data_IF_308851133226
#
_entry.id   IF_308851133226
#
_cell.length_a   1.000
_cell.length_b   1.000
_cell.length_c   1.000
_cell.angle_alpha   90.00
_cell.angle_beta   90.00
_cell.angle_gamma   90.00
#
_symmetry.space_group_name_H-M   'P 1'
#
loop_
_entity.id
_entity.type
_entity.pdbx_description
1 polymer ?
#
# COMPACT_ATOMS: atom_id res chain seq x y z
N UNK A 1 -30.25 -2.06 -80.52
CA UNK A 1 -29.55 -1.59 -79.55
C UNK A 1 -29.54 -0.24 -78.41
N UNK A 2 -30.24 0.16 -77.80
CA UNK A 2 -30.27 1.63 -77.32
C UNK A 2 -29.10 1.66 -76.08
N UNK A 3 -28.50 3.01 -76.34
CA UNK A 3 -27.02 3.07 -75.69
C UNK A 3 -27.93 4.03 -74.50
N UNK A 4 -27.19 3.40 -73.38
CA UNK A 4 -27.62 4.03 -72.24
C UNK A 4 -26.82 5.38 -71.56
N UNK A 5 -27.15 6.88 -72.00
CA UNK A 5 -26.52 7.28 -71.41
C UNK A 5 -26.24 7.76 -69.90
N UNK A 6 -25.24 7.59 -69.27
CA UNK A 6 -25.05 7.47 -67.93
C UNK A 6 -24.59 8.45 -67.52
N UNK A 7 -24.20 9.59 -68.11
CA UNK A 7 -23.04 10.71 -67.56
C UNK A 7 -24.53 11.40 -67.30
N UNK A 8 -25.84 11.89 -67.80
CA UNK A 8 -27.10 12.36 -67.59
C UNK A 8 -27.34 12.24 -66.34
N UNK A 9 -27.95 10.85 -66.06
CA UNK A 9 -28.66 11.30 -64.50
C UNK A 9 -27.21 11.33 -63.37
N UNK A 10 -25.75 11.51 -63.70
CA UNK A 10 -25.03 11.56 -62.47
C UNK A 10 -24.95 12.93 -62.08
N UNK A 11 -25.12 14.39 -63.39
CA UNK A 11 -25.69 15.37 -63.51
C UNK A 11 -26.57 15.96 -62.87
N UNK A 12 -27.80 15.01 -63.22
CA UNK A 12 -28.80 15.53 -62.27
C UNK A 12 -29.23 15.60 -61.06
N UNK A 13 -28.51 14.68 -60.26
CA UNK A 13 -28.08 14.34 -59.06
C UNK A 13 -27.48 15.41 -58.19
N UNK A 14 -26.53 15.83 -58.70
CA UNK A 14 -25.39 16.72 -58.12
C UNK A 14 -26.51 18.40 -58.48
N UNK A 15 -27.40 18.62 -59.39
CA UNK A 15 -27.90 19.60 -59.31
C UNK A 15 -29.31 19.63 -58.61
N UNK A 16 -29.73 18.35 -58.15
CA UNK A 16 -31.03 18.27 -57.23
C UNK A 16 -30.20 18.42 -55.59
N UNK A 17 -29.24 18.45 -55.31
CA UNK A 17 -28.46 18.13 -54.28
C UNK A 17 -27.67 19.84 -53.68
N UNK A 18 -27.33 20.58 -54.89
CA UNK A 18 -27.02 22.06 -54.79
C UNK A 18 -28.14 22.82 -54.69
N UNK A 19 -28.48 23.19 -53.72
CA UNK A 19 -29.80 24.26 -53.65
C UNK A 19 -29.15 25.84 -54.26
N UNK A 20 -29.39 26.40 -55.69
CA UNK A 20 -29.06 27.12 -56.13
C UNK A 20 -28.71 28.43 -55.44
N UNK A 21 -27.70 28.31 -54.95
CA UNK A 21 -27.08 29.71 -53.54
C UNK A 21 -26.08 30.46 -55.05
N UNK A 22 -26.84 31.84 -54.69
CA UNK A 22 -26.27 32.81 -56.25
C UNK A 22 -24.50 33.10 -55.44
N UNK A 23 -23.88 33.12 -56.99
CA UNK A 23 -22.83 33.34 -56.09
C UNK A 23 -22.38 34.24 -55.72
N UNK A 24 -22.63 35.48 -56.72
CA UNK A 24 -22.68 36.53 -56.29
C UNK A 24 -23.03 37.67 -54.47
N UNK A 25 -23.98 36.74 -54.19
CA UNK A 25 -24.34 36.58 -52.91
C UNK A 25 -23.71 35.24 -52.20
N UNK A 26 -22.49 34.93 -51.78
CA UNK A 26 -21.74 34.37 -50.99
C UNK A 26 -21.63 35.16 -49.43
N UNK A 27 -22.87 34.69 -48.86
CA UNK A 27 -22.79 35.42 -47.96
C UNK A 27 -22.17 34.65 -46.77
N UNK A 28 -21.34 35.59 -46.21
CA UNK A 28 -20.06 35.07 -45.25
C UNK A 28 -21.03 34.16 -44.42
N UNK A 29 -20.53 33.17 -44.34
CA UNK A 29 -20.93 31.75 -43.44
C UNK A 29 -20.88 32.49 -42.46
N UNK A 30 -21.38 33.34 -41.46
CA UNK A 30 -21.38 33.82 -40.37
C UNK A 30 -21.14 32.25 -39.42
N UNK A 31 -19.30 31.95 -39.42
CA UNK A 31 -19.05 31.10 -38.55
C UNK A 31 -19.65 31.87 -37.09
N UNK A 32 -21.15 30.38 -36.45
CA UNK A 32 -21.55 30.93 -35.67
C UNK A 32 -20.80 31.28 -33.93
N UNK A 33 -20.03 32.25 -34.20
CA UNK A 33 -19.15 32.66 -32.72
C UNK A 33 -20.09 31.51 -31.24
N UNK A 34 -21.67 32.01 -31.49
CA UNK A 34 -22.19 31.21 -30.78
C UNK A 34 -21.96 29.74 -30.09
N UNK A 35 -21.47 29.04 -30.95
CA UNK A 35 -21.22 27.52 -31.06
C UNK A 35 -19.66 27.44 -30.55
N UNK A 36 -18.93 28.23 -30.43
CA UNK A 36 -17.79 28.52 -29.90
C UNK A 36 -18.06 28.98 -28.25
N UNK A 37 -19.08 29.26 -27.70
CA UNK A 37 -19.58 30.24 -26.68
C UNK A 37 -20.49 29.09 -25.85
N UNK A 38 -21.21 28.23 -26.73
CA UNK A 38 -22.02 26.85 -25.99
C UNK A 38 -20.99 25.93 -25.69
N UNK A 39 -19.82 25.09 -26.76
CA UNK A 39 -19.25 24.35 -26.22
C UNK A 39 -18.46 24.60 -25.05
N UNK A 40 -17.85 25.52 -24.73
CA UNK A 40 -17.42 25.79 -23.32
C UNK A 40 -18.47 25.78 -22.20
N UNK A 41 -18.94 26.40 -22.30
CA UNK A 41 -20.40 26.69 -21.61
C UNK A 41 -20.80 24.69 -21.00
N UNK A 42 -21.50 23.92 -22.52
CA UNK A 42 -21.41 22.92 -21.74
C UNK A 42 -20.39 21.75 -20.87
N UNK A 43 -19.20 21.62 -21.17
CA UNK A 43 -18.07 21.76 -20.73
C UNK A 43 -17.70 21.97 -19.42
N UNK A 44 -18.30 23.20 -19.06
CA UNK A 44 -18.28 24.13 -17.42
C UNK A 44 -19.34 23.39 -16.60
N UNK A 45 -20.60 23.27 -17.19
CA UNK A 45 -21.50 22.81 -16.66
C UNK A 45 -21.22 21.31 -16.39
N UNK A 46 -20.95 20.34 -17.33
CA UNK A 46 -20.50 19.26 -16.80
C UNK A 46 -19.49 19.39 -16.04
N UNK A 47 -18.49 20.04 -15.88
CA UNK A 47 -17.70 19.69 -14.87
C UNK A 47 -18.38 20.32 -13.37
N UNK A 48 -19.54 21.22 -13.18
CA UNK A 48 -19.63 21.61 -12.30
C UNK A 48 -20.45 20.70 -11.67
N UNK A 49 -21.31 19.60 -12.54
CA UNK A 49 -22.31 18.63 -11.77
C UNK A 49 -21.28 17.49 -11.78
N UNK A 50 -20.01 17.14 -12.11
CA UNK A 50 -18.72 16.33 -11.59
C UNK A 50 -18.24 16.79 -10.77
N UNK A 51 -17.58 17.77 -10.43
CA UNK A 51 -17.58 17.96 -9.20
C UNK A 51 -18.85 18.02 -8.17
N UNK A 52 -19.81 18.51 -7.67
CA UNK A 52 -20.99 18.15 -7.20
C UNK A 52 -21.23 16.95 -6.64
N UNK A 53 -21.12 15.57 -7.72
CA UNK A 53 -20.99 14.43 -7.64
C UNK A 53 -20.02 14.15 -6.40
N UNK A 54 -19.10 14.43 -6.63
CA UNK A 54 -17.75 14.19 -5.74
C UNK A 54 -17.87 14.46 -4.56
N UNK A 55 -18.37 15.78 -4.53
CA UNK A 55 -18.26 16.39 -2.88
C UNK A 55 -19.44 15.30 -2.20
N UNK A 56 -20.44 14.53 -2.97
CA UNK A 56 -21.84 13.39 -2.01
C UNK A 56 -21.05 12.99 -0.99
N UNK A 57 -21.53 12.83 0.28
CA UNK A 57 -21.13 12.17 1.53
C UNK A 57 -21.24 10.73 1.00
N UNK A 58 -22.42 10.04 0.48
CA UNK A 58 -22.39 8.80 0.12
C UNK A 58 -21.08 8.17 -0.67
N UNK A 59 -20.29 9.07 -1.42
CA UNK A 59 -19.64 8.02 -2.17
C UNK A 59 -18.13 7.98 -1.15
N UNK A 60 -18.36 8.30 0.09
CA UNK A 60 -17.21 7.91 0.97
C UNK A 60 -17.25 6.80 1.98
N UNK A 61 -16.01 6.42 1.93
CA UNK A 61 -16.16 4.91 3.01
C UNK A 61 -16.19 5.28 4.03
N UNK A 62 -17.17 4.81 4.46
CA UNK A 62 -17.92 4.81 6.15
C UNK A 62 -17.10 3.87 6.98
N UNK A 63 -17.15 2.55 6.51
CA UNK A 63 -15.97 1.22 7.52
C UNK A 63 -15.13 1.18 7.16
N UNK A 64 -14.39 0.67 7.59
CA UNK A 64 -12.68 -0.08 8.03
C UNK A 64 -12.76 -1.31 8.48
N UNK A 65 -12.43 -2.43 7.78
CA UNK A 65 -12.93 -3.74 8.42
C UNK A 65 -11.21 -4.26 8.27
N UNK A 66 -11.23 -4.77 9.63
CA UNK A 66 -9.33 -5.85 9.42
C UNK A 66 -9.58 -7.08 9.82
N UNK A 67 -8.84 -7.93 9.21
CA UNK A 67 -9.21 -9.45 9.54
C UNK A 67 -7.78 -9.73 8.85
N UNK A 68 -7.23 -11.08 10.19
CA UNK A 68 -6.12 -11.79 10.10
C UNK A 68 -5.20 -11.10 10.15
N UNK A 69 -5.30 -10.27 11.93
CA UNK A 69 -4.43 -9.44 12.82
C UNK A 69 -4.46 -11.04 13.95
N UNK A 70 -3.29 -10.83 14.64
CA UNK A 70 -2.94 -11.99 15.32
C UNK A 70 -2.78 -11.24 16.89
N UNK A 71 -1.27 -10.21 16.65
CA UNK A 71 -0.35 -9.41 17.56
C UNK A 71 -0.61 -7.90 17.72
N UNK A 72 -1.07 -7.43 15.94
CA UNK A 72 -1.60 -5.77 16.32
C UNK A 72 -2.61 -5.85 16.24
N UNK A 73 -3.30 -4.72 17.25
CA UNK A 73 -4.51 -4.57 17.39
C UNK A 73 -5.20 -3.53 16.28
N UNK A 74 -6.86 -4.27 15.71
CA UNK A 74 -7.31 -3.99 15.18
C UNK A 74 -7.29 -2.41 15.25
N UNK A 75 -7.93 -1.53 16.10
CA UNK A 75 -8.14 -0.27 16.25
C UNK A 75 -6.68 0.96 15.68
N UNK A 76 -5.63 0.30 15.84
CA UNK A 76 -4.34 1.02 15.55
C UNK A 76 -4.49 0.87 14.29
N UNK A 77 -4.44 -0.41 13.32
CA UNK A 77 -4.57 -0.85 11.73
C UNK A 77 -5.84 0.75 11.22
N UNK A 78 -6.94 0.42 11.90
CA UNK A 78 -7.93 1.16 11.62
C UNK A 78 -7.72 2.72 11.51
N UNK A 79 -7.25 3.44 12.59
CA UNK A 79 -6.90 4.59 12.79
C UNK A 79 -5.64 5.17 11.82
N UNK A 80 -5.08 4.23 12.00
CA UNK A 80 -3.15 4.56 10.45
C UNK A 80 -3.96 4.68 9.47
N UNK A 81 -4.95 3.29 8.87
CA UNK A 81 -5.72 3.97 7.79
C UNK A 81 -6.66 5.07 7.50
N UNK A 82 -7.32 5.08 8.28
CA UNK A 82 -8.04 6.82 8.37
C UNK A 82 -7.51 7.87 8.36
N UNK A 83 -5.80 7.84 8.96
CA UNK A 83 -5.07 9.60 9.11
C UNK A 83 -4.30 8.59 7.58
N UNK A 84 -4.32 7.91 6.84
CA UNK A 84 -3.73 7.86 5.39
C UNK A 84 -4.70 8.43 4.60
N UNK A 85 -6.12 7.74 4.94
CA UNK A 85 -7.14 8.43 3.89
C UNK A 85 -7.34 9.89 4.03
N UNK A 86 -7.75 10.64 5.20
CA UNK A 86 -8.02 11.11 4.84
C UNK A 86 -7.10 12.93 4.56
N UNK A 87 -5.86 12.32 4.44
CA UNK A 87 -5.28 13.59 3.66
C UNK A 87 -5.84 13.21 2.13
N UNK A 88 -5.92 14.78 1.79
CA UNK A 88 -6.08 14.87 0.48
C UNK A 88 -5.73 14.29 -0.57
N UNK A 89 -6.08 14.28 -1.88
CA UNK A 89 -5.78 14.39 -2.91
C UNK A 89 -6.09 15.53 -4.05
N UNK A 90 -4.55 15.55 -4.67
CA UNK A 90 -4.22 17.32 -5.29
C UNK A 90 -4.78 18.29 -4.53
N UNK A 91 -4.89 18.39 -3.09
CA UNK A 91 -5.41 19.55 -2.60
C UNK A 91 -6.46 19.69 -2.07
N UNK A 92 -7.12 19.62 -3.52
CA UNK A 92 -9.12 19.58 -3.48
C UNK A 92 -10.32 18.23 -3.21
N UNK A 93 -9.96 16.84 -3.74
CA UNK A 93 -10.16 16.29 -3.29
C UNK A 93 -10.08 15.12 -2.21
N UNK A 94 -11.70 14.94 -1.49
CA UNK A 94 -11.22 14.25 -0.45
C UNK A 94 -10.63 12.51 -0.73
N UNK A 95 -9.55 12.18 0.48
CA UNK A 95 -8.70 10.97 0.15
C UNK A 95 -9.59 9.53 0.07
N UNK A 96 -10.68 9.56 1.31
CA UNK A 96 -11.64 8.64 1.20
C UNK A 96 -12.45 8.61 0.20
N UNK A 97 -12.56 8.95 -1.00
CA UNK A 97 -14.02 8.87 -1.94
C UNK A 97 -13.55 8.18 -2.56
N UNK A 98 -14.41 6.80 -2.78
CA UNK A 98 -14.17 5.70 -3.61
C UNK A 98 -13.66 5.82 -4.74
N UNK A 99 -13.91 6.34 -5.64
CA UNK A 99 -12.42 6.95 -6.82
C UNK A 99 -11.19 7.11 -6.41
N UNK A 100 -11.04 7.93 -5.60
CA UNK A 100 -9.85 8.55 -5.36
C UNK A 100 -8.74 7.12 -4.81
N UNK A 101 -9.35 6.31 -4.06
CA UNK A 101 -9.20 5.70 -2.98
C UNK A 101 -8.11 4.79 -3.60
N UNK A 102 -6.36 5.08 -3.13
CA UNK A 102 -5.44 4.37 -3.48
C UNK A 102 -5.03 2.92 -3.23
N UNK A 103 -5.91 1.94 -3.37
CA UNK A 103 -5.81 0.79 -2.39
C UNK A 103 -4.56 0.37 -2.10
N UNK A 104 -3.91 0.15 -3.60
CA UNK A 104 -2.39 -0.46 -3.17
C UNK A 104 -1.38 0.35 -2.61
N UNK A 105 -1.36 1.99 -2.69
CA UNK A 105 -0.55 3.10 -1.82
C UNK A 105 -1.31 2.46 -0.30
N UNK A 106 -2.13 2.08 0.32
CA UNK A 106 -2.78 1.77 1.16
C UNK A 106 -1.84 0.45 2.14
N UNK A 107 -1.79 -0.10 1.24
CA UNK A 107 -1.21 -1.72 1.10
C UNK A 107 0.03 -1.79 1.52
N UNK A 108 0.46 -1.10 0.64
CA UNK A 108 2.26 -0.68 0.39
C UNK A 108 2.64 -0.29 1.85
N UNK A 109 1.84 0.97 2.33
CA UNK A 109 2.09 1.68 3.57
C UNK A 109 1.94 1.12 4.77
N UNK A 110 0.98 0.21 5.07
CA UNK A 110 0.40 -0.76 6.01
C UNK A 110 1.55 -1.80 6.03
N UNK A 111 2.22 -2.70 4.73
CA UNK A 111 3.07 -3.14 5.04
C UNK A 111 4.65 -2.93 5.74
N UNK A 112 4.99 -1.48 5.00
CA UNK A 112 6.25 -0.92 5.37
C UNK A 112 6.28 -0.55 6.80
N UNK A 113 4.94 0.21 7.41
CA UNK A 113 5.03 0.43 9.25
C UNK A 113 4.73 -0.65 9.80
N UNK A 114 4.11 -1.12 9.93
CA UNK A 114 3.68 -3.18 10.34
C UNK A 114 4.50 -3.99 10.10
N UNK A 115 5.75 -3.99 8.96
CA UNK A 115 6.59 -5.20 8.81
C UNK A 115 5.53 -6.36 8.32
N UNK A 116 4.40 -6.32 7.70
CA UNK A 116 3.56 -7.52 7.53
C UNK A 116 4.10 -8.09 5.96
N UNK A 117 3.74 -9.24 6.19
CA UNK A 117 3.83 -10.46 5.03
C UNK A 117 3.25 -10.17 3.92
N UNK A 118 1.89 -9.81 3.58
CA UNK A 118 0.56 -9.75 2.43
C UNK A 118 -0.06 -8.73 3.74
N UNK A 119 -0.67 -7.67 2.65
CA UNK A 119 -1.58 -6.94 2.86
C UNK A 119 -2.79 -7.05 1.60
N UNK A 120 -3.85 -7.17 1.95
CA UNK A 120 -4.77 -7.49 0.41
C UNK A 120 -5.74 -5.97 1.27
N UNK A 121 -5.93 -5.11 0.01
CA UNK A 121 -7.17 -4.03 0.41
C UNK A 121 -8.01 -4.12 -0.47
N UNK A 122 -8.94 -4.54 -0.16
CA UNK A 122 -10.43 -4.33 -1.11
C UNK A 122 -11.79 -3.66 -0.81
N UNK A 123 -12.13 -2.66 -1.63
CA UNK A 123 -13.16 -2.56 -1.61
C UNK A 123 -14.34 -3.11 -1.76
N UNK A 124 -15.33 -2.87 -0.64
CA UNK A 124 -16.72 -3.70 -0.75
C UNK A 124 -17.72 -2.69 -0.46
N UNK A 125 -18.20 -2.08 -1.72
CA UNK A 125 -19.34 -1.02 -1.43
C UNK A 125 -18.70 0.00 -0.67
N UNK A 126 -19.01 0.99 0.16
CA UNK A 126 -18.89 1.71 1.37
C UNK A 126 -17.62 1.32 2.56
N UNK A 127 -17.38 0.36 2.12
CA UNK A 127 -16.41 -0.27 3.26
C UNK A 127 -14.88 -1.07 2.92
N UNK A 128 -13.94 -0.81 3.32
CA UNK A 128 -12.59 -0.85 3.56
C UNK A 128 -12.47 -2.26 3.51
N UNK A 129 -12.23 -3.35 3.04
CA UNK A 129 -11.65 -5.09 3.95
C UNK A 129 -10.35 -4.91 3.45
N UNK A 130 -10.23 -5.14 4.79
CA UNK A 130 -8.03 -5.28 4.93
C UNK A 130 -7.98 -6.39 5.57
N UNK A 131 -7.49 -7.44 4.40
CA UNK A 131 -7.13 -8.58 4.73
C UNK A 131 -5.64 -8.81 5.26
N UNK A 132 -5.44 -8.62 6.64
CA UNK A 132 -3.58 -9.03 6.94
C UNK A 132 -3.15 -10.09 6.98
N UNK A 133 -1.74 -10.72 6.59
CA UNK A 133 -1.05 -12.05 6.77
C UNK A 133 -0.01 -10.65 7.61
N UNK A 134 0.11 -11.81 9.05
CA UNK A 134 1.06 -10.81 10.17
C UNK A 134 2.24 -11.75 9.67
N UNK A 135 3.48 -11.38 9.53
CA UNK A 135 5.12 -12.29 9.69
C UNK A 135 5.10 -12.61 11.11
N UNK A 136 4.73 -13.61 11.59
CA UNK A 136 4.86 -14.65 13.38
C UNK A 136 6.24 -14.68 13.05
N UNK A 137 6.83 -13.96 14.01
CA UNK A 137 8.38 -14.07 14.22
C UNK A 137 8.36 -14.93 15.31
N UNK A 138 8.69 -15.86 15.51
CA UNK A 138 8.63 -16.89 16.70
C UNK A 138 10.28 -17.58 16.96
N UNK A 139 10.78 -17.28 16.14
CA UNK A 139 12.03 -17.79 16.40
C UNK A 139 13.07 -16.31 16.85
N UNK A 140 13.90 -16.54 18.11
CA UNK A 140 14.69 -15.40 18.18
C UNK A 140 16.62 -16.43 18.15
N UNK A 141 17.37 -16.26 17.46
CA UNK A 141 18.61 -16.41 17.23
C UNK A 141 19.51 -15.62 18.56
N UNK A 142 20.45 -16.31 18.69
CA UNK A 142 20.97 -15.72 19.71
C UNK A 142 22.83 -16.23 19.57
N UNK A 143 23.54 -15.20 18.95
CA UNK A 143 24.81 -15.09 18.70
C UNK A 143 25.85 -14.29 19.19
N UNK A 144 27.00 -14.15 19.87
CA UNK A 144 27.67 -13.36 20.35
C UNK A 144 27.08 -12.23 21.26
N UNK A 145 25.80 -12.86 22.26
CA UNK A 145 25.39 -12.01 22.83
C UNK A 145 23.98 -10.82 21.85
N UNK A 146 23.94 -10.94 21.04
CA UNK A 146 22.93 -10.32 20.06
C UNK A 146 21.76 -11.42 19.48
N UNK A 147 20.83 -10.82 19.84
CA UNK A 147 19.45 -11.42 19.81
C UNK A 147 19.03 -10.66 18.19
N UNK A 148 18.32 -11.99 17.55
CA UNK A 148 17.60 -11.41 16.04
C UNK A 148 16.59 -12.34 15.97
N UNK A 149 15.44 -11.65 15.18
CA UNK A 149 14.63 -12.31 14.86
C UNK A 149 14.27 -13.33 13.71
N UNK A 150 13.99 -14.04 13.88
CA UNK A 150 14.10 -15.35 12.56
C UNK A 150 12.98 -15.31 11.82
N UNK A 151 12.65 -15.40 11.04
CA UNK A 151 11.61 -15.38 10.12
C UNK A 151 11.15 -17.11 9.62
N UNK A 152 10.18 -17.97 9.61
CA UNK A 152 9.69 -19.14 9.15
C UNK A 152 10.36 -19.58 8.14
N UNK A 153 11.10 -18.87 7.43
CA UNK A 153 12.38 -19.56 6.54
C UNK A 153 13.88 -19.66 7.32
N UNK A 154 13.92 -19.22 8.61
CA UNK A 154 15.18 -19.10 9.10
C UNK A 154 16.02 -17.83 8.58
N UNK A 155 15.31 -16.96 8.23
CA UNK A 155 16.49 -15.63 7.81
C UNK A 155 15.80 -14.53 8.74
N UNK A 156 17.53 -13.88 8.77
CA UNK A 156 17.30 -12.87 10.17
C UNK A 156 16.47 -11.45 9.61
N UNK A 157 15.40 -10.92 10.23
CA UNK A 157 14.32 -10.09 10.32
C UNK A 157 14.82 -8.55 10.38
N UNK A 158 15.06 -8.97 11.65
CA UNK A 158 15.92 -7.97 12.81
C UNK A 158 16.54 -8.32 14.15
N UNK A 159 17.46 -7.02 14.20
CA UNK A 159 17.96 -7.13 15.84
C UNK A 159 16.82 -6.99 16.74
N UNK A 160 17.13 -7.20 17.91
CA UNK A 160 16.23 -7.02 19.26
C UNK A 160 16.24 -5.53 19.59
N UNK A 161 15.40 -4.84 19.84
CA UNK A 161 15.71 -3.89 20.74
C UNK A 161 16.31 -4.52 22.17
N UNK A 162 17.03 -3.39 23.48
CA UNK A 162 17.55 -3.56 24.54
C UNK A 162 16.51 -4.32 24.99
N UNK A 163 15.00 -3.12 25.17
CA UNK A 163 13.79 -3.77 25.59
C UNK A 163 13.17 -5.15 25.48
N UNK A 164 13.02 -5.34 24.02
CA UNK A 164 12.04 -6.83 23.22
C UNK A 164 13.91 -7.64 24.24
N UNK A 165 14.90 -7.42 24.27
CA UNK A 165 15.70 -8.64 24.33
C UNK A 165 15.50 -8.66 25.93
N UNK A 166 15.63 -8.06 26.99
CA UNK A 166 15.33 -8.05 28.40
C UNK A 166 14.35 -9.11 28.54
N UNK A 167 12.98 -8.75 27.94
CA UNK A 167 11.33 -9.97 27.70
C UNK A 167 12.13 -10.87 27.22
N UNK A 168 12.67 -11.08 26.14
CA UNK A 168 12.93 -12.06 25.15
C UNK A 168 13.66 -13.68 26.17
N UNK A 169 14.62 -12.94 26.93
CA UNK A 169 15.74 -13.58 28.60
C UNK A 169 14.71 -14.00 29.17
N UNK A 170 13.92 -12.47 30.11
CA UNK A 170 12.83 -13.49 30.92
C UNK A 170 11.68 -14.30 30.46
N UNK A 171 11.09 -14.56 29.66
CA UNK A 171 10.44 -15.36 28.72
C UNK A 171 11.27 -16.94 28.67
N UNK A 172 12.49 -16.90 28.06
CA UNK A 172 13.17 -18.18 27.59
C UNK A 172 13.52 -18.88 29.12
N UNK A 173 13.78 -17.78 30.16
CA UNK A 173 14.67 -18.51 31.77
C UNK A 173 13.29 -18.87 32.24
N UNK A 174 11.73 -18.24 32.66
CA UNK A 174 11.04 -17.93 33.24
C UNK A 174 9.64 -18.75 32.42
N UNK A 175 9.97 -19.68 30.98
CA UNK A 175 8.83 -20.38 30.58
C UNK A 175 7.18 -19.63 31.17
N UNK A 176 7.00 -18.16 31.30
CA UNK A 176 6.00 -17.64 31.35
C UNK A 176 5.01 -17.33 29.99
N UNK A 177 4.10 -16.50 30.32
CA UNK A 177 2.97 -15.93 29.57
C UNK A 177 3.64 -14.48 28.74
N UNK A 178 2.61 -14.06 27.35
CA UNK A 178 3.21 -13.11 26.94
C UNK A 178 3.09 -11.86 27.64
N UNK A 179 4.44 -11.36 26.66
CA UNK A 179 4.42 -9.88 27.67
C UNK A 179 3.79 -8.55 26.59
N UNK A 180 4.21 -7.25 27.31
CA UNK A 180 3.55 -6.19 26.15
C UNK A 180 3.91 -5.87 24.59
N UNK A 181 4.96 -6.54 24.94
CA UNK A 181 5.92 -6.27 23.40
C UNK A 181 6.15 -7.43 22.28
N UNK A 182 5.97 -9.11 22.91
CA UNK A 182 6.12 -10.24 22.72
C UNK A 182 5.33 -10.93 23.19
N UNK A 183 4.10 -10.60 22.45
CA UNK A 183 2.91 -11.36 22.30
C UNK A 183 2.23 -12.59 22.19
N UNK A 184 3.58 -13.55 21.42
CA UNK A 184 3.87 -14.67 21.07
C UNK A 184 4.85 -15.58 21.77
N UNK A 185 4.27 -16.84 22.03
CA UNK A 185 5.39 -17.74 22.48
C UNK A 185 6.68 -18.00 22.15
N UNK A 186 7.97 -17.73 22.39
CA UNK A 186 8.75 -17.69 21.49
C UNK A 186 9.64 -18.79 21.64
N UNK A 187 10.77 -19.36 20.96
CA UNK A 187 11.55 -20.17 21.21
C UNK A 187 13.07 -19.60 20.48
N UNK A 188 14.30 -20.07 21.60
CA UNK A 188 15.61 -19.17 21.13
C UNK A 188 16.81 -20.70 20.31
N UNK A 189 16.98 -19.94 19.34
CA UNK A 189 18.12 -21.36 18.29
C UNK A 189 19.62 -20.27 19.73
N UNK A 190 20.52 -21.54 20.52
CA UNK A 190 21.75 -20.95 20.62
C UNK A 190 23.01 -20.84 19.26
N UNK A 191 23.92 -20.56 19.52
CA UNK A 191 24.99 -20.68 18.52
C UNK A 191 25.91 -21.12 19.52
N UNK A 192 26.06 -22.46 19.64
CA UNK A 192 27.64 -23.18 20.66
C UNK A 192 28.68 -22.78 20.18
N UNK A 193 28.60 -22.51 18.60
CA UNK A 193 30.09 -22.78 17.71
C UNK A 193 31.29 -22.31 18.31
N UNK A 194 31.19 -21.05 18.99
CA UNK A 194 31.63 -19.87 19.37
C UNK A 194 32.14 -20.08 20.91
N UNK A 195 31.73 -21.04 21.70
CA UNK A 195 31.57 -20.67 22.96
C UNK A 195 33.27 -21.73 23.66
N UNK A 196 33.64 -22.68 22.42
CA UNK A 196 34.81 -23.70 23.01
C UNK A 196 35.84 -22.86 22.84
N UNK A 197 35.77 -21.59 22.15
CA UNK A 197 37.14 -20.94 21.84
C UNK A 197 37.82 -19.98 23.23
N UNK A 198 36.84 -19.95 23.91
CA UNK A 198 37.56 -19.30 25.31
C UNK A 198 37.65 -20.13 26.55
N UNK A 199 37.63 -21.00 26.51
CA UNK A 199 37.52 -21.93 28.05
C UNK A 199 39.41 -22.33 27.87
N UNK A 200 39.93 -22.52 26.74
CA UNK A 200 41.29 -23.20 26.80
C UNK A 200 42.47 -22.26 27.00
N UNK A 201 42.33 -20.85 27.34
CA UNK A 201 43.25 -20.01 27.57
C UNK A 201 43.51 -19.94 29.15
N UNK A 202 42.43 -20.20 30.06
CA UNK A 202 42.35 -20.19 31.18
C UNK A 202 43.02 -21.48 32.34
N UNK A 203 44.27 -22.22 31.95
CA UNK A 203 45.05 -23.08 32.30
C UNK A 203 45.79 -23.74 31.98
N UNK A 204 47.25 -22.49 32.67
CA UNK A 204 48.32 -23.60 33.36
C UNK A 204 49.43 -21.95 33.39
N UNK A 205 49.25 -21.70 34.20
CA UNK A 205 50.63 -21.00 35.13
C UNK A 205 50.55 -21.81 36.01
N UNK A 206 51.82 -23.00 36.44
CA UNK A 206 52.23 -23.73 37.20
C UNK A 206 53.17 -22.82 38.68
N UNK A 207 52.77 -23.45 39.64
CA UNK A 207 53.06 -22.93 41.27
C UNK A 207 54.38 -23.46 40.89
N UNK A 208 55.41 -22.56 40.73
CA UNK A 208 56.79 -23.42 41.82
C UNK A 208 56.84 -23.59 43.26
N UNK A 209 56.60 -24.09 43.63
CA UNK A 209 56.84 -24.82 45.24
C UNK A 209 58.36 -25.50 45.08
N UNK A 210 58.97 -24.58 45.99
CA UNK A 210 60.07 -25.48 46.80
C UNK A 210 61.45 -26.10 46.08
N UNK A 211 62.27 -25.25 46.21
CA UNK A 211 63.30 -25.98 46.54
C UNK A 211 64.26 -25.59 47.86
N UNK A 212 64.50 -26.72 48.61
CA UNK A 212 65.21 -26.28 50.08
C UNK A 212 66.68 -26.76 49.13
N UNK A 213 67.37 -26.08 49.92
CA UNK A 213 68.78 -26.36 50.11
C UNK A 213 69.49 -25.54 50.78
N UNK A 214 69.97 -25.28 52.63
CA UNK A 214 71.21 -24.58 52.80
C UNK A 214 70.87 -24.30 54.07
#
# INVERSE_FOLDING_TARGET
>A
MRRRNFLKSHQANVYKRSRFENPYFSGEKQTSWTRYLIIPGIFFILTLIAWGLIALPMMRIKSIETVGLVTIQPSAVEQTVKDLISKPVFYFFPGDHHWFLQTQKIANQLKEIYQLNEVDVQQVGRRLLITISERITRAIWVSNDRYFFLDENGTIVRELSPEERLEAEEQINTQTQPSNYLQSPIFAIWDTSNSQTQAETSTTTPNPSLENEG
#
